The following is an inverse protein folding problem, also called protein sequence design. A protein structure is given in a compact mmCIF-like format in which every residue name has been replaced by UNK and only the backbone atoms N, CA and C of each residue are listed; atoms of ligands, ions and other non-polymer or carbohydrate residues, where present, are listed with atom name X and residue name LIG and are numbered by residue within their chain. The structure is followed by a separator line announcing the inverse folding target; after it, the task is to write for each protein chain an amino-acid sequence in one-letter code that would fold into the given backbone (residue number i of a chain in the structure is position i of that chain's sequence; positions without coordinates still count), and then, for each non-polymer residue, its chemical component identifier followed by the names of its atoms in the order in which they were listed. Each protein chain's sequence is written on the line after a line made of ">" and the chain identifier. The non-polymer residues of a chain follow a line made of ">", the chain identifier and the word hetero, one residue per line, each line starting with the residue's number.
data_IF_909744564511
#
_entry.id   IF_909744564511
#
_cell.length_a   1.000
_cell.length_b   1.000
_cell.length_c   1.000
_cell.angle_alpha   90.00
_cell.angle_beta   90.00
_cell.angle_gamma   90.00
#
_symmetry.space_group_name_H-M   'P 1'
#
loop_
_entity.id
_entity.type
_entity.pdbx_description
1 polymer ?
#
# COMPACT_ATOMS: atom_id res chain seq x y z
N UNK A 1 11.57 4.57 -29.73
CA UNK A 1 10.34 5.09 -28.43
C UNK A 1 10.19 4.06 -27.75
N UNK A 2 10.78 3.73 -26.99
CA UNK A 2 10.46 2.74 -26.14
C UNK A 2 8.93 3.03 -24.84
N UNK A 3 7.72 2.46 -25.50
CA UNK A 3 6.57 2.02 -24.56
C UNK A 3 6.78 1.38 -23.00
N UNK A 4 6.94 2.60 -22.25
CA UNK A 4 6.68 2.25 -20.86
C UNK A 4 5.27 1.74 -20.25
N UNK A 5 5.46 0.24 -20.27
CA UNK A 5 4.01 -0.56 -19.94
C UNK A 5 4.00 0.17 -18.24
N UNK A 6 2.94 0.45 -18.05
CA UNK A 6 2.86 1.10 -16.53
C UNK A 6 2.17 -0.56 -15.35
N UNK A 7 3.20 -0.44 -14.41
CA UNK A 7 2.63 -1.69 -14.05
C UNK A 7 1.58 -1.80 -13.61
N UNK A 8 1.40 -3.28 -13.26
CA UNK A 8 -0.46 -3.38 -13.22
C UNK A 8 -0.24 -4.98 -12.46
N UNK A 9 -1.40 -5.29 -11.63
CA UNK A 9 -1.71 -5.74 -10.57
C UNK A 9 -3.14 -7.19 -11.80
N UNK A 10 -2.65 -8.43 -11.38
CA UNK A 10 -4.13 -9.18 -11.47
C UNK A 10 -5.38 -9.04 -10.67
N UNK A 11 -6.09 -9.65 -11.32
CA UNK A 11 -7.23 -9.45 -10.77
C UNK A 11 -7.66 -10.66 -10.47
N UNK A 12 -7.93 -11.48 -9.44
CA UNK A 12 -8.20 -12.68 -9.33
C UNK A 12 -9.72 -13.14 -9.81
N UNK A 13 -9.32 -14.21 -10.34
CA UNK A 13 -10.89 -14.91 -11.44
C UNK A 13 -10.61 -14.05 -13.39
N UNK A 14 -10.10 -13.00 -12.98
CA UNK A 14 -10.29 -12.04 -14.33
C UNK A 14 -9.11 -12.42 -15.45
N UNK A 15 -9.00 -12.13 -16.51
CA UNK A 15 -8.11 -11.21 -17.32
C UNK A 15 -7.64 -9.95 -17.58
N UNK A 16 -8.33 -9.22 -16.51
CA UNK A 16 -8.35 -7.73 -16.54
C UNK A 16 -7.20 -7.45 -15.34
N UNK A 17 -6.51 -6.55 -15.62
CA UNK A 17 -5.61 -5.97 -15.07
C UNK A 17 -5.49 -4.52 -14.47
N UNK A 18 -5.05 -4.23 -12.99
CA UNK A 18 -5.20 -3.62 -12.11
C UNK A 18 -3.96 -2.37 -12.47
N UNK A 19 -4.38 -1.36 -13.28
CA UNK A 19 -2.94 0.03 -13.22
C UNK A 19 -2.60 0.29 -12.04
N UNK A 20 -1.42 0.52 -11.27
CA UNK A 20 -0.88 1.11 -10.21
C UNK A 20 -0.56 2.62 -10.40
N UNK A 21 -1.03 3.20 -9.95
CA UNK A 21 -0.86 4.95 -10.22
C UNK A 21 0.15 5.71 -8.75
N UNK A 22 -0.70 5.10 -7.11
CA UNK A 22 -0.31 6.38 -6.26
C UNK A 22 -0.42 5.31 -5.49
N UNK A 23 0.16 4.93 -4.29
CA UNK A 23 0.33 4.03 -3.53
C UNK A 23 0.23 4.78 -1.90
N UNK A 24 -0.91 4.92 -1.40
CA UNK A 24 -0.98 5.50 -0.35
C UNK A 24 -0.75 4.62 1.12
N UNK A 25 -0.37 4.91 2.09
CA UNK A 25 -0.26 3.90 2.99
C UNK A 25 -0.45 4.50 4.59
N UNK A 26 -1.04 4.18 5.32
CA UNK A 26 -1.50 4.78 6.62
C UNK A 26 -0.51 4.12 8.00
N UNK A 27 0.13 5.19 8.63
CA UNK A 27 0.82 4.50 9.45
C UNK A 27 0.32 4.45 10.89
N UNK A 28 0.62 3.45 11.54
CA UNK A 28 -0.03 3.47 12.80
C UNK A 28 -1.79 3.25 12.97
N UNK A 29 -2.13 2.60 12.23
CA UNK A 29 -3.51 2.65 11.92
C UNK A 29 -4.16 1.53 12.96
N UNK A 30 -3.27 0.89 13.83
CA UNK A 30 -3.88 -0.35 14.80
C UNK A 30 -3.46 0.13 15.92
N UNK A 31 -4.18 0.28 17.42
CA UNK A 31 -3.77 0.62 18.36
C UNK A 31 -2.97 0.19 19.07
N UNK A 32 -2.54 -1.36 19.02
CA UNK A 32 -1.65 -2.32 19.53
C UNK A 32 -0.32 -2.57 18.96
N UNK A 33 -0.56 -2.83 17.85
CA UNK A 33 0.76 -1.35 16.91
C UNK A 33 1.10 -0.29 17.63
N UNK A 34 0.40 0.47 17.85
CA UNK A 34 0.78 1.70 18.64
C UNK A 34 1.81 1.43 19.82
N UNK A 35 1.03 0.72 20.48
CA UNK A 35 1.84 0.38 21.27
C UNK A 35 3.02 -0.85 22.14
N UNK A 36 3.33 -1.90 20.75
CA UNK A 36 4.06 -2.25 20.22
C UNK A 36 5.19 -1.55 20.34
N UNK A 37 4.86 -0.21 19.23
CA UNK A 37 6.16 0.92 18.74
C UNK A 37 6.39 2.21 20.16
N UNK A 38 6.37 1.42 20.98
CA UNK A 38 6.13 2.27 22.21
C UNK A 38 4.97 3.46 22.46
N UNK A 39 4.10 3.56 21.89
CA UNK A 39 3.07 4.40 21.93
C UNK A 39 2.14 4.41 22.65
N UNK A 40 1.07 5.37 23.32
CA UNK A 40 -0.04 5.07 24.14
C UNK A 40 -1.00 4.95 23.47
N UNK A 41 -1.22 4.10 22.33
CA UNK A 41 -2.40 3.31 21.37
C UNK A 41 -3.62 4.68 21.00
N UNK A 42 -3.09 6.29 21.29
CA UNK A 42 -4.21 7.10 20.95
C UNK A 42 -3.69 7.96 20.03
N UNK A 43 -2.60 7.72 19.77
CA UNK A 43 -2.07 8.67 18.59
C UNK A 43 -3.05 8.55 17.42
N UNK A 44 -2.67 9.49 16.82
CA UNK A 44 -3.81 9.83 15.14
C UNK A 44 -2.77 8.85 14.12
N UNK A 45 -3.50 8.56 13.15
CA UNK A 45 -2.62 7.86 12.25
C UNK A 45 -2.43 8.70 11.24
N UNK A 46 -1.13 8.90 10.22
CA UNK A 46 -0.39 9.02 9.68
C UNK A 46 -0.01 8.90 8.09
N UNK A 47 -0.44 9.68 7.04
CA UNK A 47 -0.08 9.21 5.72
C UNK A 47 1.49 9.35 5.20
N UNK A 48 1.88 8.16 4.42
CA UNK A 48 2.88 8.32 3.76
C UNK A 48 2.64 7.74 2.06
N UNK A 49 3.42 7.57 1.78
CA UNK A 49 3.49 7.10 0.14
C UNK A 49 4.46 6.07 -0.28
N UNK A 50 4.47 5.46 -1.08
CA UNK A 50 5.55 4.65 -1.95
C UNK A 50 5.19 4.71 -2.86
N UNK A 51 6.65 4.38 -3.82
CA UNK A 51 6.68 4.59 -5.40
C UNK A 51 5.38 2.94 -6.12
N UNK A 52 5.42 4.03 -7.15
CA UNK A 52 4.28 2.47 -8.22
C UNK A 52 4.86 1.15 -8.31
N UNK A 53 6.48 1.52 -8.27
CA UNK A 53 7.24 0.44 -8.50
C UNK A 53 8.11 -0.27 -7.60
N UNK A 54 7.52 -0.09 -6.57
CA UNK A 54 8.00 -0.60 -4.99
C UNK A 54 7.35 -1.77 -4.91
N UNK A 55 6.56 -2.09 -5.75
CA UNK A 55 5.01 -3.19 -5.83
C UNK A 55 5.85 -3.99 -6.44
N UNK A 56 6.29 -5.18 -5.45
CA UNK A 56 6.30 -6.95 -6.51
C UNK A 56 4.68 -7.90 -6.20
N UNK A 57 4.84 -8.20 -8.01
CA UNK A 57 3.16 -9.32 -8.01
C UNK A 57 3.64 -10.30 -7.22
N UNK A 58 2.38 -10.94 -6.99
CA UNK A 58 2.15 -12.19 -6.09
C UNK A 58 3.36 -13.26 -7.02
N UNK A 59 4.14 -14.33 -5.95
CA UNK A 59 5.09 -14.68 -6.57
C UNK A 59 6.25 -14.48 -6.96
N UNK A 60 6.67 -13.01 -6.73
CA UNK A 60 7.40 -12.26 -7.24
C UNK A 60 8.83 -12.42 -5.57
N UNK A 61 9.93 -12.09 -6.14
CA UNK A 61 11.24 -12.19 -5.16
C UNK A 61 11.32 -10.33 -4.89
N UNK A 62 11.65 -10.69 -3.39
CA UNK A 62 11.63 -9.63 -2.57
C UNK A 62 13.79 -9.53 -2.14
N UNK A 63 14.03 -8.97 -2.42
CA UNK A 63 15.70 -9.24 -2.37
C UNK A 63 15.84 -8.45 -1.09
N UNK A 64 16.35 -8.69 -0.61
CA UNK A 64 17.18 -7.96 1.20
C UNK A 64 17.89 -7.08 0.68
N UNK A 65 16.87 -5.71 1.04
CA UNK A 65 17.49 -4.21 0.86
C UNK A 65 18.81 -4.00 1.66
N UNK A 66 19.53 -3.23 0.39
CA UNK A 66 21.30 -2.98 1.06
C UNK A 66 21.25 -1.68 1.81
N UNK A 67 21.89 -1.37 2.89
CA UNK A 67 21.74 -0.47 3.95
C UNK A 67 21.01 -0.50 5.14
N UNK A 68 20.20 -1.55 5.58
CA UNK A 68 19.83 -1.91 6.04
C UNK A 68 20.39 -3.47 6.88
N UNK A 69 20.52 -3.30 8.68
CA UNK A 69 20.35 -4.53 9.08
C UNK A 69 19.19 -5.18 9.71
N UNK A 70 18.06 -4.61 9.46
CA UNK A 70 16.69 -4.78 10.55
C UNK A 70 15.91 -4.51 9.35
N UNK A 71 15.35 -5.26 8.86
CA UNK A 71 14.37 -5.59 7.76
C UNK A 71 13.20 -6.19 8.53
N UNK A 72 12.15 -5.32 8.28
CA UNK A 72 10.65 -5.80 8.98
C UNK A 72 9.75 -6.11 8.17
N UNK A 73 8.79 -6.82 8.46
CA UNK A 73 7.14 -7.33 7.35
C UNK A 73 6.06 -6.18 8.08
N UNK A 74 5.15 -6.16 7.19
CA UNK A 74 4.02 -5.88 7.72
C UNK A 74 3.47 -5.73 7.07
N UNK A 75 2.03 -6.48 7.46
CA UNK A 75 0.75 -7.38 6.52
C UNK A 75 -0.55 -5.93 6.71
N UNK A 76 -0.45 -5.77 5.55
CA UNK A 76 -1.70 -4.78 5.51
C UNK A 76 -2.76 -5.06 4.44
N UNK A 77 -4.35 -4.67 5.10
CA UNK A 77 -5.35 -4.53 3.81
C UNK A 77 -5.09 -3.41 2.71
N UNK A 78 -5.34 -3.58 1.56
CA UNK A 78 -5.19 -3.03 0.63
C UNK A 78 -6.35 -2.93 -0.19
N UNK A 79 -6.75 -0.93 -0.18
CA UNK A 79 -7.90 -0.78 -1.11
C UNK A 79 -7.62 -0.29 -2.39
N UNK A 80 -7.89 -0.61 -3.14
CA UNK A 80 -8.15 -0.68 -4.83
C UNK A 80 -9.13 0.06 -5.41
N UNK A 81 -9.94 1.64 -5.21
CA UNK A 81 -10.61 2.11 -5.74
C UNK A 81 -10.93 2.08 -7.14
N UNK A 82 -11.92 1.82 -7.83
CA UNK A 82 -12.39 2.36 -9.25
C UNK A 82 -12.66 3.64 -9.77
N UNK A 83 -12.40 4.89 -8.67
CA UNK A 83 -12.98 6.18 -9.19
C UNK A 83 -12.01 6.92 -8.52
N UNK A 84 -11.85 8.07 -8.88
CA UNK A 84 -10.99 8.98 -8.35
C UNK A 84 -11.71 9.58 -7.36
N UNK A 85 -11.00 10.35 -5.78
CA UNK A 85 -11.53 10.67 -4.99
C UNK A 85 -11.19 11.76 -4.37
N UNK A 86 -11.81 12.69 -4.60
CA UNK A 86 -11.62 14.30 -3.34
C UNK A 86 -12.76 14.79 -2.72
N UNK A 87 -12.18 14.84 -1.82
CA UNK A 87 -13.45 15.29 -0.56
C UNK A 87 -14.51 14.59 -0.08
N UNK A 88 -14.06 13.52 -0.26
CA UNK A 88 -14.85 12.51 -0.39
C UNK A 88 -15.89 12.40 1.12
N UNK A 89 -16.58 11.85 1.54
CA UNK A 89 -17.25 12.04 2.81
C UNK A 89 -17.36 10.08 2.81
N UNK A 90 -17.56 9.63 4.17
CA UNK A 90 -17.61 8.17 4.41
C UNK A 90 -18.86 7.50 3.79
N UNK A 91 -19.84 8.19 3.91
CA UNK A 91 -21.01 7.75 3.02
C UNK A 91 -20.91 8.00 1.63
N UNK A 92 -20.22 7.75 0.91
CA UNK A 92 -20.28 7.78 -0.52
C UNK A 92 -19.21 6.58 -0.97
N UNK A 93 -18.67 5.69 0.16
CA UNK A 93 -17.94 5.05 0.07
C UNK A 93 -18.84 3.60 0.25
N UNK A 94 -20.26 3.38 0.91
CA UNK A 94 -20.95 2.74 0.81
C UNK A 94 -21.79 2.33 -0.22
#
# INVERSE_FOLDING_TARGET
>A
MQTVIPLSLAVAGSSQRLPVRRIFCVGRNYADHQKEMGGSGREQPFFFAKAAHDVVPDGGNIPYPPGTANYHWETELVVAPAFNACAKTPSQFT
#
